data_IF_896259708031
#
_entry.id   IF_896259708031
#
_cell.length_a   1.000
_cell.length_b   1.000
_cell.length_c   1.000
_cell.angle_alpha   90.00
_cell.angle_beta   90.00
_cell.angle_gamma   90.00
#
_symmetry.space_group_name_H-M   'P 1'
#
loop_
_entity.id
_entity.type
_entity.pdbx_description
1 polymer ?
#
# COMPACT_ATOMS: atom_id res chain seq x y z
N UNK A 1 -15.56 0.57 -14.59
CA UNK A 1 -15.36 -0.30 -13.99
C UNK A 1 -14.81 -0.34 -12.52
N UNK A 2 -15.14 -1.06 -11.60
CA UNK A 2 -14.66 0.16 -10.09
C UNK A 2 -13.06 -1.49 -10.04
N UNK A 3 -12.27 -0.35 -9.71
CA UNK A 3 -10.71 -1.51 -8.96
C UNK A 3 -10.54 -1.33 -7.76
N UNK A 4 -9.62 -2.31 -7.18
CA UNK A 4 -9.26 -2.55 -5.90
C UNK A 4 -8.13 -3.30 -5.86
N UNK A 5 -7.98 -3.00 -3.83
CA UNK A 5 -6.99 -3.85 -3.36
C UNK A 5 -7.40 -4.42 -2.25
N UNK A 6 -6.98 -5.76 -1.93
CA UNK A 6 -7.66 -6.21 -0.90
C UNK A 6 -6.22 -6.34 -0.49
N UNK A 7 -6.09 -5.50 0.90
CA UNK A 7 -5.04 -5.22 2.09
C UNK A 7 -4.28 -6.62 2.66
N UNK A 8 -4.05 -7.27 2.94
CA UNK A 8 -3.79 -8.19 4.12
C UNK A 8 -2.24 -8.13 4.30
N UNK A 9 -1.91 -9.23 5.39
CA UNK A 9 -0.82 -9.11 6.35
C UNK A 9 -0.98 -9.20 7.48
N UNK A 10 0.07 -10.19 8.73
CA UNK A 10 -0.17 -10.70 9.63
C UNK A 10 -0.54 -9.36 10.97
N UNK A 11 -0.66 -9.20 11.91
CA UNK A 11 -0.79 -8.11 13.16
C UNK A 11 0.51 -7.58 12.90
N UNK A 12 0.60 -6.25 13.00
CA UNK A 12 1.47 -4.99 13.01
C UNK A 12 2.32 -5.47 11.34
N UNK A 13 2.09 -5.58 10.69
CA UNK A 13 2.75 -5.29 8.76
C UNK A 13 2.58 -4.33 8.78
N UNK A 14 1.55 -3.25 9.01
CA UNK A 14 1.47 -1.96 8.95
C UNK A 14 0.07 -1.66 7.72
N UNK A 15 -0.31 -2.74 7.64
CA UNK A 15 -1.59 -2.41 6.62
C UNK A 15 -2.42 -1.09 6.76
N UNK A 16 -3.22 -0.97 7.92
CA UNK A 16 -3.95 0.24 8.34
C UNK A 16 -3.10 1.82 7.82
N UNK A 17 -1.60 1.69 8.50
CA UNK A 17 -0.55 2.51 7.83
C UNK A 17 -0.95 2.57 6.45
N UNK A 18 -0.75 1.79 5.89
CA UNK A 18 -0.29 1.93 4.43
C UNK A 18 -1.03 2.17 3.56
N UNK A 19 -2.45 1.62 3.69
CA UNK A 19 -4.07 2.43 3.49
C UNK A 19 -4.30 3.85 3.98
N UNK A 20 -3.50 4.44 4.80
CA UNK A 20 -3.42 5.93 5.17
C UNK A 20 -2.61 6.55 4.17
N UNK A 21 -1.33 5.91 4.22
CA UNK A 21 -0.11 6.46 3.37
C UNK A 21 -0.49 6.66 2.08
N UNK A 22 -1.34 5.63 1.60
CA UNK A 22 -1.91 5.90 -0.13
C UNK A 22 -3.04 6.35 -0.16
N UNK A 23 -4.06 6.89 0.44
CA UNK A 23 -5.20 7.47 0.70
C UNK A 23 -4.32 9.00 0.40
N UNK A 24 -3.29 9.31 1.43
CA UNK A 24 -2.99 10.83 1.10
C UNK A 24 -1.68 10.62 0.28
N UNK A 25 -1.20 9.72 -0.40
CA UNK A 25 -0.54 10.01 -1.73
C UNK A 25 -1.22 10.37 -2.96
N UNK A 26 -2.77 9.17 -3.22
CA UNK A 26 -3.74 9.41 -4.34
C UNK A 26 -4.20 11.20 -4.10
N UNK A 27 -4.78 11.42 -2.84
CA UNK A 27 -5.16 12.78 -2.87
C UNK A 27 -3.84 13.79 -3.59
N UNK A 28 -3.11 13.78 -2.92
CA UNK A 28 -2.10 14.98 -3.38
C UNK A 28 -1.83 14.61 -5.06
N UNK A 29 -1.78 13.30 -5.99
CA UNK A 29 -2.11 12.97 -7.21
C UNK A 29 -3.29 13.24 -7.72
N UNK A 30 -4.15 13.91 -6.78
CA UNK A 30 -5.90 14.10 -6.67
C UNK A 30 -6.38 13.17 -7.92
N UNK A 31 -6.02 11.61 -7.41
CA UNK A 31 -6.46 10.06 -7.82
C UNK A 31 -7.61 9.77 -7.06
N UNK A 32 -8.87 9.61 -7.64
CA UNK A 32 -9.83 9.44 -6.57
C UNK A 32 -9.07 8.08 -5.92
N UNK A 33 -9.60 8.12 -4.47
CA UNK A 33 -9.57 6.58 -3.63
C UNK A 33 -10.50 6.47 -2.50
N UNK A 34 -11.15 5.46 -2.20
CA UNK A 34 -11.70 5.36 -1.09
C UNK A 34 -11.47 4.36 -0.50
N UNK A 35 -11.25 4.22 0.68
CA UNK A 35 -11.13 3.05 2.05
C UNK A 35 -12.40 2.76 2.44
N UNK A 36 -12.37 0.86 2.37
CA UNK A 36 -13.26 0.22 3.13
C UNK A 36 -12.57 -0.46 3.94
N UNK A 37 -12.76 -0.26 5.58
CA UNK A 37 -12.70 -0.88 6.80
C UNK A 37 -13.22 -2.20 6.68
N UNK A 38 -12.92 -3.48 6.71
CA UNK A 38 -13.33 -4.71 7.51
C UNK A 38 -13.01 -5.25 8.33
N UNK A 39 -12.04 -4.51 9.34
CA UNK A 39 -11.58 -4.74 10.35
C UNK A 39 -12.43 -4.46 11.30
N UNK A 40 -13.38 -5.21 12.02
CA UNK A 40 -14.37 -4.91 13.46
C UNK A 40 -13.76 -4.78 14.82
N UNK A 41 -12.48 -5.05 14.64
CA UNK A 41 -11.49 -5.02 15.98
C UNK A 41 -10.66 -3.38 16.11
N UNK A 42 -10.44 -2.53 14.55
CA UNK A 42 -9.85 -1.68 14.55
C UNK A 42 -11.12 -0.32 15.13
N UNK A 43 -10.62 0.12 16.60
CA UNK A 43 -11.38 1.38 17.41
C UNK A 43 -10.86 2.64 16.45
N UNK A 44 -9.40 2.46 16.14
CA UNK A 44 -8.84 3.94 15.81
C UNK A 44 -8.67 3.70 14.74
N UNK A 45 -9.37 4.40 13.61
CA UNK A 45 -9.46 4.27 12.35
C UNK A 45 -9.05 5.27 11.82
N UNK A 46 -7.33 5.44 11.29
CA UNK A 46 -6.34 6.66 11.04
C UNK A 46 -6.44 7.34 9.82
N UNK A 47 -7.73 7.04 8.95
CA UNK A 47 -7.91 7.63 7.62
C UNK A 47 -9.14 7.98 7.53
N UNK A 48 -9.58 8.98 6.75
CA UNK A 48 -10.93 8.82 6.01
C UNK A 48 -11.58 7.55 5.24
N UNK A 49 -12.19 6.86 6.29
CA UNK A 49 -13.28 5.41 6.01
C UNK A 49 -14.56 5.69 5.13
N UNK A 50 -14.73 5.19 4.21
CA UNK A 50 -16.23 5.31 3.44
C UNK A 50 -16.86 4.77 4.08
N UNK A 51 -16.69 2.92 3.87
CA UNK A 51 -17.53 1.88 4.09
C UNK A 51 -16.62 1.51 5.37
N UNK A 52 -17.35 1.29 7.03
CA UNK A 52 -16.56 0.64 7.80
C UNK A 52 -17.68 -0.92 8.46
N UNK A 53 -17.57 -1.93 8.48
CA UNK A 53 -17.87 -2.76 9.00
C UNK A 53 -18.23 -2.55 10.34
N UNK A 54 -18.27 -1.68 10.93
CA UNK A 54 -18.90 -1.45 12.84
C UNK A 54 -19.81 -1.10 12.78
N UNK A 55 -20.37 -0.07 11.79
CA UNK A 55 -22.18 -0.27 10.91
C UNK A 55 -22.91 -0.98 11.22
N UNK A 56 -22.29 -2.41 10.51
CA UNK A 56 -23.20 -3.62 10.37
C UNK A 56 -22.83 -4.97 11.68
N UNK A 57 -21.85 -4.75 12.08
CA UNK A 57 -21.02 -5.64 13.48
C UNK A 57 -19.82 -5.01 13.85
N UNK A 58 -19.81 -5.37 15.22
CA UNK A 58 -18.46 -5.17 16.01
C UNK A 58 -17.88 -6.40 16.55
N UNK A 59 -16.67 -6.58 17.06
CA UNK A 59 -16.21 -7.41 17.20
C UNK A 59 -17.05 -7.84 18.92
N UNK A 60 -16.97 -6.62 19.56
CA UNK A 60 -17.45 -6.60 20.92
C UNK A 60 -19.05 -7.34 20.78
N UNK A 61 -20.46 -7.00 19.80
CA UNK A 61 -21.66 -7.23 19.93
C UNK A 61 -21.37 -8.97 19.70
N UNK A 62 -20.03 -9.50 18.58
CA UNK A 62 -20.12 -10.55 18.48
C UNK A 62 -19.92 -11.72 19.34
N UNK A 63 -18.79 -11.03 20.34
CA UNK A 63 -18.17 -11.69 21.36
C UNK A 63 -19.51 -11.78 22.61
N UNK A 64 -20.33 -10.75 22.83
CA UNK A 64 -21.13 -10.54 23.78
C UNK A 64 -22.38 -11.61 23.46
N UNK A 65 -23.03 -11.48 22.54
CA UNK A 65 -24.41 -12.53 21.79
C UNK A 65 -24.00 -13.87 21.96
N UNK A 66 -22.79 -14.21 21.50
CA UNK A 66 -22.51 -15.61 21.38
C UNK A 66 -21.18 -16.59 22.53
N UNK A 67 -20.71 -15.19 23.31
CA UNK A 67 -19.91 -16.13 24.34
C UNK A 67 -18.33 -16.59 23.72
N UNK A 68 -18.06 -15.67 22.88
CA UNK A 68 -17.00 -15.71 21.71
C UNK A 68 -15.73 -15.21 22.37
N UNK A 69 -14.45 -15.84 22.15
CA UNK A 69 -13.28 -15.32 22.83
C UNK A 69 -13.15 -14.30 21.17
N UNK A 70 -12.12 -13.41 21.62
CA UNK A 70 -11.71 -12.45 19.94
C UNK A 70 -11.70 -13.27 18.48
N UNK A 71 -10.85 -14.38 18.63
CA UNK A 71 -10.59 -14.39 17.62
C UNK A 71 -12.05 -15.24 16.60
N UNK A 72 -12.80 -16.09 17.97
CA UNK A 72 -14.23 -16.51 17.48
C UNK A 72 -15.04 -15.39 16.72
N UNK A 73 -15.06 -14.27 17.68
CA UNK A 73 -15.67 -13.43 17.41
C UNK A 73 -15.41 -12.75 16.08
N UNK A 74 -14.36 -12.49 15.76
CA UNK A 74 -13.41 -11.92 14.21
C UNK A 74 -14.13 -12.56 13.21
N UNK A 75 -13.98 -14.32 13.17
CA UNK A 75 -14.17 -14.98 12.29
C UNK A 75 -15.93 -14.75 11.92
N UNK A 76 -16.67 -14.99 13.20
CA UNK A 76 -17.80 -14.80 13.13
C UNK A 76 -18.45 -12.89 12.63
N UNK A 77 -17.61 -12.34 12.85
CA UNK A 77 -17.86 -10.90 12.57
C UNK A 77 -17.79 -10.96 10.54
N UNK A 78 -16.93 -11.94 10.51
CA UNK A 78 -16.45 -11.98 9.10
C UNK A 78 -17.45 -12.78 7.61
N UNK A 79 -18.03 -14.18 8.70
CA UNK A 79 -19.06 -14.83 8.38
C UNK A 79 -20.66 -14.07 8.00
N UNK A 80 -21.05 -12.97 9.32
CA UNK A 80 -22.08 -12.59 9.29
C UNK A 80 -21.46 -11.35 7.67
N UNK A 81 -20.84 -10.86 7.62
CA UNK A 81 -20.34 -10.22 6.85
C UNK A 81 -20.80 -10.64 5.41
N UNK A 82 -20.07 -11.91 5.31
CA UNK A 82 -20.70 -12.54 4.03
C UNK A 82 -22.07 -13.28 3.74
N UNK A 83 -22.90 -13.69 4.95
CA UNK A 83 -24.23 -13.40 4.60
C UNK A 83 -24.87 -12.77 4.71
N UNK A 84 -24.37 -11.20 4.98
CA UNK A 84 -25.16 -10.14 4.77
C UNK A 84 -24.15 -9.24 3.71
N UNK A 85 -23.77 -9.90 2.73
CA UNK A 85 -22.95 -8.80 1.68
C UNK A 85 -23.71 -7.84 0.62
N UNK A 86 -25.12 -8.09 0.60
CA UNK A 86 -25.75 -7.18 0.05
C UNK A 86 -25.60 -5.88 0.83
N UNK A 87 -25.54 -5.62 1.84
CA UNK A 87 -25.49 -4.13 2.67
C UNK A 87 -23.54 -3.77 2.05
N UNK A 88 -22.82 -4.61 1.66
CA UNK A 88 -21.59 -3.84 1.44
C UNK A 88 -21.56 -3.85 -0.15
N UNK A 89 -22.01 -4.66 -0.93
CA UNK A 89 -22.81 -4.24 -2.48
C UNK A 89 -23.86 -3.19 -2.63
N UNK A 90 -24.74 -2.92 -1.61
CA UNK A 90 -25.32 -1.44 -1.78
C UNK A 90 -24.26 -0.06 -1.42
N UNK A 91 -23.88 -0.38 -0.38
CA UNK A 91 -22.39 0.65 0.19
C UNK A 91 -21.41 0.62 -0.86
N UNK A 92 -21.13 -0.47 -1.41
CA UNK A 92 -20.37 0.02 -2.40
C UNK A 92 -20.60 0.56 -3.99
N UNK A 93 -21.86 0.42 -4.31
CA UNK A 93 -22.67 1.18 -5.47
C UNK A 93 -22.61 2.46 -5.13
N UNK A 94 -23.09 2.92 -4.07
CA UNK A 94 -22.69 4.68 -3.77
C UNK A 94 -21.39 5.67 -4.09
N UNK A 95 -20.41 4.66 -4.00
CA UNK A 95 -18.86 5.19 -4.21
C UNK A 95 -18.81 5.48 -5.93
N UNK A 96 -19.75 4.56 -6.61
CA UNK A 96 -19.92 5.05 -8.19
C UNK A 96 -19.18 3.78 -9.00
N UNK A 97 -19.64 3.85 -10.52
CA UNK A 97 -19.13 2.87 -11.15
C UNK A 97 -17.25 2.42 -11.46
N UNK A 98 -16.75 3.62 -11.41
CA UNK A 98 -15.15 3.68 -11.40
C UNK A 98 -14.33 3.98 -10.61
N UNK A 99 -14.97 3.62 -8.95
CA UNK A 99 -14.24 4.13 -7.65
C UNK A 99 -12.91 2.89 -7.62
N UNK A 100 -12.09 3.69 -7.41
CA UNK A 100 -10.79 2.42 -6.73
C UNK A 100 -10.88 2.73 -5.04
N UNK A 101 -10.98 1.50 -5.08
CA UNK A 101 -11.18 0.99 -3.34
C UNK A 101 -10.39 0.30 -2.61
N UNK A 102 -9.53 0.61 -1.85
CA UNK A 102 -9.15 0.07 -0.81
C UNK A 102 -10.08 -1.06 0.30
N UNK A 103 -9.67 -2.16 0.45
CA UNK A 103 -9.99 -2.71 1.27
C UNK A 103 -8.92 -3.36 2.60
N UNK A 104 -9.52 -2.58 3.62
CA UNK A 104 -8.23 -3.17 4.81
C UNK A 104 -8.98 -4.06 5.29
N UNK A 105 -8.32 -5.24 5.39
CA UNK A 105 -8.82 -6.68 6.21
C UNK A 105 -8.27 -6.84 7.62
N UNK A 106 -9.39 -7.81 8.35
CA UNK A 106 -8.70 -8.19 9.85
C UNK A 106 -7.53 -8.74 9.64
N UNK A 107 -6.49 -8.55 10.50
CA UNK A 107 -5.10 -8.83 10.60
C UNK A 107 -4.84 -10.01 10.91
N UNK A 108 -5.76 -11.30 11.28
CA UNK A 108 -5.39 -11.78 12.08
C UNK A 108 -4.95 -12.73 10.87
N UNK A 109 -4.29 -13.16 10.73
CA UNK A 109 -3.69 -14.67 9.26
C UNK A 109 -4.55 -15.94 8.93
N UNK A 110 -5.37 -16.36 9.89
CA UNK A 110 -6.54 -17.21 9.84
C UNK A 110 -7.64 -16.67 8.84
N UNK A 111 -7.56 -15.51 8.93
CA UNK A 111 -8.55 -14.89 8.24
C UNK A 111 -8.32 -15.10 6.83
N UNK A 112 -6.86 -14.61 6.32
CA UNK A 112 -6.46 -14.64 4.77
C UNK A 112 -6.41 -16.20 4.84
N UNK A 113 -5.79 -17.03 5.40
CA UNK A 113 -5.28 -18.43 4.81
C UNK A 113 -6.09 -19.57 4.97
N UNK A 114 -7.08 -19.16 5.88
CA UNK A 114 -8.16 -20.81 6.33
C UNK A 114 -9.39 -20.51 6.12
N UNK A 115 -9.67 -19.50 6.60
CA UNK A 115 -11.26 -19.31 6.48
C UNK A 115 -11.98 -18.76 5.29
N UNK A 116 -13.17 -19.66 4.69
CA UNK A 116 -13.47 -19.24 3.59
C UNK A 116 -14.36 -18.00 3.00
N UNK A 117 -14.47 -17.30 4.39
CA UNK A 117 -15.65 -16.37 4.36
C UNK A 117 -14.63 -15.20 3.28
N UNK A 118 -13.68 -14.78 3.67
CA UNK A 118 -13.04 -13.78 2.91
C UNK A 118 -12.83 -14.16 1.46
N UNK A 119 -12.42 -15.31 0.80
CA UNK A 119 -12.48 -15.88 -0.62
C UNK A 119 -13.67 -16.15 -0.54
N UNK A 120 -15.17 -16.13 -0.35
CA UNK A 120 -16.57 -15.93 -0.80
C UNK A 120 -16.96 -14.47 -1.05
N UNK A 121 -16.49 -13.71 0.02
CA UNK A 121 -16.31 -12.25 0.05
C UNK A 121 -15.97 -11.72 -1.66
N UNK A 122 -14.53 -11.87 -1.61
CA UNK A 122 -13.91 -11.65 -3.18
C UNK A 122 -14.35 -11.72 -3.61
N UNK A 123 -14.78 -13.45 -3.77
CA UNK A 123 -15.17 -14.03 -5.36
C UNK A 123 -16.71 -13.09 -5.50
N UNK A 124 -17.76 -12.80 -4.10
CA UNK A 124 -18.66 -11.97 -4.49
C UNK A 124 -18.29 -10.49 -5.22
N UNK A 125 -17.10 -9.74 -5.12
CA UNK A 125 -16.45 -8.45 -5.01
C UNK A 125 -16.50 -8.62 -6.86
N UNK A 126 -15.90 -9.53 -7.14
CA UNK A 126 -14.76 -9.98 -8.65
C UNK A 126 -16.45 -9.97 -9.61
N UNK A 127 -17.37 -10.54 -8.78
CA UNK A 127 -18.80 -10.95 -9.64
C UNK A 127 -19.37 -10.33 -10.03
N UNK A 128 -19.60 -8.97 -8.87
CA UNK A 128 -20.21 -7.70 -9.52
C UNK A 128 -19.64 -6.49 -10.48
N UNK A 129 -18.10 -6.76 -10.77
CA UNK A 129 -17.51 -6.26 -11.35
C UNK A 129 -16.26 -5.78 -11.11
N UNK A 130 -15.59 -5.63 -9.83
CA UNK A 130 -14.62 -5.09 -9.54
C UNK A 130 -13.32 -5.83 -9.85
N UNK A 131 -12.49 -5.13 -10.27
CA UNK A 131 -11.30 -5.48 -10.60
C UNK A 131 -10.21 -5.62 -9.38
N UNK A 132 -9.69 -6.66 -9.01
CA UNK A 132 -9.39 -6.94 -7.55
C UNK A 132 -7.32 -7.41 -7.63
N UNK A 133 -6.89 -6.87 -6.96
CA UNK A 133 -5.48 -7.59 -6.38
C UNK A 133 -5.47 -7.35 -4.89
N UNK A 134 -4.80 -8.48 -4.52
CA UNK A 134 -4.10 -8.59 -3.28
C UNK A 134 -2.69 -8.20 -2.96
N UNK A 135 -2.67 -7.19 -1.72
CA UNK A 135 -1.65 -6.68 -1.49
C UNK A 135 -1.12 -7.31 -0.08
N UNK A 136 -0.37 -7.60 0.33
CA UNK A 136 0.58 -8.90 1.21
C UNK A 136 1.54 -8.11 1.73
N UNK A 137 1.37 -7.27 2.87
CA UNK A 137 2.32 -6.63 3.47
C UNK A 137 2.87 -7.76 4.89
N UNK A 138 4.16 -8.11 4.76
CA UNK A 138 4.91 -8.41 5.29
C UNK A 138 6.05 -8.01 5.97
N UNK A 139 6.25 -7.97 7.78
CA UNK A 139 7.23 -7.26 8.25
C UNK A 139 8.95 -7.23 7.58
N UNK A 140 9.39 -6.39 7.16
CA UNK A 140 10.98 -6.70 6.74
C UNK A 140 11.86 -7.15 7.62
N UNK A 141 11.58 -7.28 9.15
CA UNK A 141 11.67 -7.85 10.44
C UNK A 141 12.12 -9.36 10.48
N UNK A 142 11.15 -9.75 9.45
CA UNK A 142 11.42 -11.75 9.03
C UNK A 142 12.26 -11.82 8.05
N UNK A 143 13.14 -10.53 7.12
CA UNK A 143 13.81 -11.66 6.43
C UNK A 143 15.27 -11.24 7.42
N UNK A 144 15.58 -10.94 8.67
CA UNK A 144 16.60 -10.90 9.39
C UNK A 144 16.83 -12.23 10.16
N UNK A 145 15.91 -13.17 9.72
CA UNK A 145 16.53 -14.70 10.23
C UNK A 145 15.95 -15.37 9.23
N UNK A 146 16.93 -17.20 8.90
CA UNK A 146 16.07 -17.54 7.92
C UNK A 146 14.98 -18.18 8.37
N UNK A 147 14.99 -18.76 9.28
CA UNK A 147 13.73 -19.41 10.01
C UNK A 147 12.20 -18.92 10.14
N UNK A 148 12.43 -17.98 10.22
CA UNK A 148 11.13 -16.55 10.25
C UNK A 148 11.17 -16.35 8.79
N UNK A 149 11.96 -16.28 7.78
CA UNK A 149 12.22 -15.80 6.32
C UNK A 149 11.38 -17.19 5.57
N UNK A 150 11.56 -18.25 5.84
CA UNK A 150 10.89 -19.43 5.17
C UNK A 150 9.46 -19.32 5.78
N UNK A 151 9.25 -19.19 7.06
CA UNK A 151 7.88 -18.69 7.11
C UNK A 151 7.15 -17.96 6.89
N UNK A 152 7.44 -16.84 6.38
CA UNK A 152 7.27 -16.36 5.73
C UNK A 152 6.48 -16.27 3.91
N UNK A 153 7.45 -16.93 3.64
CA UNK A 153 7.43 -17.54 2.20
C UNK A 153 5.87 -18.30 2.25
N UNK A 154 6.38 -19.53 2.86
CA UNK A 154 5.26 -20.57 3.05
C UNK A 154 3.79 -19.56 3.27
N UNK A 155 4.13 -18.78 4.13
CA UNK A 155 2.58 -17.96 4.33
C UNK A 155 2.10 -17.52 3.22
N UNK A 156 3.01 -16.81 2.52
CA UNK A 156 2.62 -16.41 1.30
C UNK A 156 2.00 -16.85 0.31
N UNK A 157 3.21 -17.97 0.40
CA UNK A 157 2.31 -19.09 -0.80
C UNK A 157 1.02 -19.29 -0.53
N UNK A 158 0.72 -19.82 0.63
CA UNK A 158 -0.52 -20.56 1.23
C UNK A 158 -1.63 -19.15 0.94
N UNK A 159 -1.44 -17.89 1.64
CA UNK A 159 -2.06 -16.54 0.84
C UNK A 159 -2.79 -16.37 -0.24
N UNK A 160 -1.47 -16.36 -1.17
CA UNK A 160 -1.55 -16.90 -2.80
C UNK A 160 -2.80 -17.85 -3.09
N UNK A 161 -2.65 -18.79 -2.37
CA UNK A 161 -3.26 -19.98 -2.97
C UNK A 161 -5.20 -19.99 -2.50
N UNK A 162 -5.22 -19.08 -1.20
CA UNK A 162 -6.48 -18.88 -0.61
C UNK A 162 -7.21 -17.82 -1.50
N UNK A 163 -6.74 -16.55 -1.64
CA UNK A 163 -7.19 -15.47 -2.41
C UNK A 163 -7.46 -15.91 -3.50
N UNK A 164 -6.73 -16.57 -4.35
CA UNK A 164 -7.00 -16.24 -5.74
C UNK A 164 -7.06 -15.27 -6.82
N UNK A 165 -6.55 -14.30 -5.80
CA UNK A 165 -6.09 -12.68 -6.89
C UNK A 165 -4.93 -12.56 -7.58
N UNK A 166 -4.42 -11.58 -8.32
CA UNK A 166 -3.01 -11.20 -8.76
C UNK A 166 -2.87 -10.75 -7.22
N UNK A 167 -1.58 -11.25 -7.36
CA UNK A 167 -0.75 -11.20 -5.40
C UNK A 167 0.26 -10.36 -5.38
N UNK A 168 0.61 -9.48 -4.94
CA UNK A 168 2.10 -8.55 -4.85
C UNK A 168 1.94 -8.84 -3.28
N UNK A 169 3.30 -9.71 -2.65
CA UNK A 169 4.01 -9.31 -1.50
C UNK A 169 5.02 -8.21 -1.30
N UNK A 170 4.58 -7.58 -0.40
CA UNK A 170 5.59 -6.56 0.43
C UNK A 170 6.03 -6.99 0.92
N UNK A 171 7.20 -6.65 1.62
CA UNK A 171 8.27 -6.37 2.22
C UNK A 171 8.33 -4.71 2.86
N UNK A 172 6.77 -4.88 4.27
CA UNK A 172 6.84 -3.54 4.58
C UNK A 172 8.41 -3.10 5.89
N UNK A 173 7.99 -1.29 6.59
CA UNK A 173 8.96 -1.12 7.09
C UNK A 173 10.47 -1.61 6.52
N UNK A 174 11.06 -1.04 5.19
CA UNK A 174 11.84 -1.64 4.33
C UNK A 174 13.38 -0.09 5.40
N UNK A 175 12.77 0.95 5.63
CA UNK A 175 13.27 1.80 6.58
C UNK A 175 13.69 1.74 8.09
N UNK A 176 12.73 0.84 8.60
CA UNK A 176 13.35 0.21 9.99
C UNK A 176 14.84 -1.11 9.82
N UNK A 177 15.04 -1.53 8.46
CA UNK A 177 15.68 -3.11 8.47
C UNK A 177 17.45 -2.98 9.23
N UNK A 178 17.83 -1.55 9.03
CA UNK A 178 19.03 -1.45 9.16
C UNK A 178 19.03 -0.98 11.25
N UNK A 179 17.99 -1.10 11.75
CA UNK A 179 17.94 -1.11 12.87
C UNK A 179 17.79 -2.68 13.41
N UNK A 180 17.56 -3.45 13.01
CA UNK A 180 17.06 -5.01 13.06
C UNK A 180 17.87 -5.88 12.88
N UNK A 181 19.31 -5.11 12.63
CA UNK A 181 20.68 -6.13 12.20
C UNK A 181 20.93 -5.90 10.40
N UNK A 182 22.44 -6.32 10.85
CA UNK A 182 22.76 -6.54 9.77
C UNK A 182 22.72 -7.86 8.36
N UNK A 183 22.20 -7.47 7.42
CA UNK A 183 21.58 -8.85 6.34
C UNK A 183 22.67 -9.85 6.37
N UNK A 184 22.49 -10.73 5.85
CA UNK A 184 23.21 -11.98 5.27
C UNK A 184 23.40 -11.68 3.68
N UNK A 185 22.33 -11.05 3.21
CA UNK A 185 22.65 -11.30 1.69
C UNK A 185 21.89 -9.51 1.47
N UNK A 186 21.95 -8.82 -0.25
CA UNK A 186 21.26 -8.11 -0.37
C UNK A 186 20.09 -8.19 -0.72
N UNK A 187 18.86 -6.95 -0.21
CA UNK A 187 17.61 -7.13 -0.99
C UNK A 187 17.39 -7.85 -2.09
N UNK A 188 17.89 -7.71 -2.69
CA UNK A 188 17.48 -8.67 -4.51
C UNK A 188 17.49 -10.06 -3.93
N UNK A 189 18.24 -10.78 -2.99
CA UNK A 189 17.96 -12.20 -2.76
C UNK A 189 16.45 -12.48 -2.05
N UNK A 190 16.02 -11.25 -1.01
CA UNK A 190 14.78 -11.85 -0.30
C UNK A 190 13.87 -11.37 -1.03
N UNK A 191 13.91 -10.49 -2.01
CA UNK A 191 12.66 -10.27 -2.80
C UNK A 191 12.79 -11.23 -4.08
N UNK A 192 13.23 -11.25 -5.08
CA UNK A 192 13.55 -12.19 -5.93
C UNK A 192 13.47 -13.71 -5.78
N UNK A 193 13.72 -14.33 -4.51
CA UNK A 193 13.50 -15.91 -3.60
C UNK A 193 13.56 -16.60 -4.91
N UNK A 194 15.01 -16.60 -5.40
CA UNK A 194 15.16 -17.76 -6.65
C UNK A 194 16.23 -18.78 -6.19
N UNK A 195 17.26 -18.57 -5.40
CA UNK A 195 18.58 -19.62 -4.51
C UNK A 195 18.50 -19.75 -3.08
N UNK A 196 17.39 -19.49 -3.08
CA UNK A 196 17.40 -20.36 -1.16
C UNK A 196 18.13 -21.34 -0.62
N UNK A 197 18.69 -21.92 -1.56
CA UNK A 197 20.24 -22.85 -1.13
C UNK A 197 21.02 -22.21 -0.22
N UNK A 198 21.13 -21.23 -0.36
CA UNK A 198 21.72 -19.97 0.55
C UNK A 198 21.82 -20.24 2.05
N UNK A 199 20.41 -20.45 2.26
CA UNK A 199 19.76 -20.33 3.78
C UNK A 199 20.04 -22.23 4.41
N UNK A 200 20.51 -22.99 3.98
CA UNK A 200 21.02 -24.61 3.95
C UNK A 200 21.78 -24.22 5.89
N UNK A 201 22.46 -23.35 5.35
CA UNK A 201 23.88 -23.49 6.53
C UNK A 201 23.34 -22.91 7.90
N UNK A 202 22.14 -21.77 7.71
CA UNK A 202 21.65 -20.68 8.36
C UNK A 202 20.66 -21.88 9.04
N UNK A 203 19.48 -22.57 8.58
CA UNK A 203 18.60 -23.23 8.62
C UNK A 203 19.09 -24.91 9.96
N UNK A 204 19.98 -25.16 8.95
CA UNK A 204 21.00 -26.61 9.83
C UNK A 204 21.47 -26.62 11.17
N UNK A 205 22.47 -25.20 11.02
CA UNK A 205 22.95 -24.86 12.46
C UNK A 205 22.49 -24.96 13.49
N UNK A 206 20.93 -24.31 13.14
CA UNK A 206 19.81 -24.20 14.58
C UNK A 206 19.15 -25.93 14.90
N UNK A 207 18.68 -26.34 13.86
CA UNK A 207 18.77 -27.73 14.03
C UNK A 207 18.63 -28.73 13.03
N UNK A 208 20.11 -29.55 12.87
CA UNK A 208 20.41 -30.30 12.37
C UNK A 208 19.66 -31.68 12.07
N UNK A 209 18.27 -32.48 13.21
CA UNK A 209 17.07 -33.20 12.83
C UNK A 209 16.66 -32.44 11.61
N UNK A 210 16.26 -31.13 11.36
CA UNK A 210 14.90 -31.04 10.59
C UNK A 210 15.63 -30.46 9.07
N UNK A 211 16.60 -30.70 8.48
CA UNK A 211 17.55 -30.53 7.80
C UNK A 211 16.50 -30.94 6.67
N UNK A 212 16.24 -32.83 6.13
CA UNK A 212 15.43 -32.95 5.31
C UNK A 212 13.94 -32.23 4.71
N UNK A 213 13.73 -31.79 5.86
CA UNK A 213 12.64 -30.80 5.99
C UNK A 213 12.31 -30.25 5.40
N UNK A 214 13.89 -28.82 6.18
CA UNK A 214 13.93 -28.01 5.35
C UNK A 214 14.16 -27.61 4.13
N UNK A 215 14.93 -28.38 3.54
CA UNK A 215 15.35 -28.68 2.16
C UNK A 215 13.84 -28.77 1.23
N UNK A 216 12.96 -29.73 1.83
CA UNK A 216 11.69 -30.08 1.19
C UNK A 216 10.80 -28.91 0.69
N UNK A 217 10.47 -28.06 2.48
CA UNK A 217 9.76 -26.49 2.06
C UNK A 217 10.58 -25.55 0.93
N UNK A 218 12.10 -25.81 1.11
CA UNK A 218 13.28 -24.86 0.09
C UNK A 218 12.47 -25.19 -1.36
N UNK A 219 12.44 -26.42 -1.75
CA UNK A 219 12.15 -26.83 -3.26
C UNK A 219 11.20 -26.60 -3.62
N UNK A 220 9.74 -26.69 -2.48
CA UNK A 220 8.22 -26.43 -2.60
C UNK A 220 8.15 -24.65 -3.26
N UNK A 221 9.23 -24.15 -2.03
CA UNK A 221 9.03 -22.53 -2.69
C UNK A 221 9.84 -22.32 -4.10
N UNK A 222 10.55 -23.04 -4.17
CA UNK A 222 11.59 -22.47 -5.53
C UNK A 222 11.07 -22.94 -6.88
N UNK A 223 10.24 -24.25 -6.62
CA UNK A 223 9.74 -25.11 -7.56
C UNK A 223 8.54 -24.17 -8.37
N UNK A 224 7.52 -23.32 -7.79
CA UNK A 224 6.65 -22.58 -8.53
C UNK A 224 6.80 -21.34 -8.70
N UNK A 225 8.35 -20.64 -8.17
CA UNK A 225 8.50 -19.45 -8.28
C UNK A 225 7.12 -18.15 -8.62
N UNK A 226 6.56 -18.66 -7.71
CA UNK A 226 5.66 -17.79 -7.66
C UNK A 226 6.25 -16.53 -6.40
N UNK A 227 6.36 -17.37 -5.58
CA UNK A 227 6.73 -15.93 -4.81
C UNK A 227 7.89 -14.62 -5.09
N UNK A 228 7.44 -13.67 -4.87
CA UNK A 228 8.40 -12.72 -5.16
C UNK A 228 7.51 -11.50 -4.39
N UNK A 229 8.47 -10.42 -4.02
CA UNK A 229 8.39 -9.34 -3.00
C UNK A 229 8.74 -7.98 -3.38
N UNK A 230 7.75 -6.98 -3.49
CA UNK A 230 8.11 -5.76 -3.27
C UNK A 230 8.72 -4.81 -2.36
N UNK A 231 9.26 -3.87 -2.12
CA UNK A 231 9.62 -3.14 -0.75
C UNK A 231 8.63 -2.30 -0.84
N UNK A 232 8.40 -1.94 0.72
CA UNK A 232 7.75 -0.49 1.10
C UNK A 232 8.45 0.55 2.15
N UNK A 233 8.54 1.64 2.29
CA UNK A 233 8.66 2.27 2.82
C UNK A 233 7.63 3.26 2.68
N UNK A 234 6.38 3.37 3.86
CA UNK A 234 5.26 4.19 3.53
C UNK A 234 5.40 5.77 3.50
N UNK A 235 6.80 5.83 4.14
CA UNK A 235 7.23 7.67 4.48
C UNK A 235 7.86 7.87 3.09
N UNK A 236 8.37 7.17 2.16
CA UNK A 236 8.67 7.46 0.91
C UNK A 236 7.93 7.37 0.03
N UNK A 237 7.46 8.08 -0.56
CA UNK A 237 6.62 9.03 -2.01
C UNK A 237 7.80 7.78 -3.02
N UNK A 238 8.57 7.86 -3.53
CA UNK A 238 9.60 7.23 -4.54
C UNK A 238 8.40 6.02 -4.26
N UNK A 239 9.06 4.75 -3.19
CA UNK A 239 8.50 3.68 -3.03
C UNK A 239 7.11 3.22 -2.75
N UNK A 240 6.14 3.99 -2.50
CA UNK A 240 4.71 4.31 -2.82
C UNK A 240 4.45 4.18 -3.82
N UNK A 241 4.60 5.29 -4.85
CA UNK A 241 4.51 5.66 -6.08
C UNK A 241 4.98 3.93 -7.43
N UNK A 242 6.53 3.56 -6.71
CA UNK A 242 6.42 2.07 -7.40
C UNK A 242 5.13 1.21 -7.01
N UNK A 243 5.25 1.03 -5.68
CA UNK A 243 4.36 0.01 -5.31
C UNK A 243 3.07 -0.03 -6.02
N UNK A 244 2.47 1.12 -6.06
CA UNK A 244 1.10 1.74 -6.66
C UNK A 244 1.44 1.24 -8.28
N UNK A 245 2.17 1.76 -8.87
CA UNK A 245 2.31 1.13 -10.30
C UNK A 245 2.09 -0.64 -10.89
N UNK A 246 3.04 -1.39 -9.40
CA UNK A 246 3.28 -2.72 -9.65
C UNK A 246 1.28 -3.25 -9.61
N UNK A 247 0.69 -2.69 -8.66
CA UNK A 247 -0.59 -2.96 -8.31
C UNK A 247 -1.61 -2.48 -9.39
N UNK A 248 -1.21 -1.23 -10.12
CA UNK A 248 -1.73 -0.69 -11.59
C UNK A 248 -1.76 -1.57 -12.34
N UNK A 249 -0.40 -2.33 -12.36
CA UNK A 249 0.09 -3.28 -13.57
C UNK A 249 -0.92 -4.19 -13.39
N UNK A 250 -1.01 -4.91 -11.93
CA UNK A 250 -1.41 -6.34 -11.96
C UNK A 250 -2.86 -5.97 -12.09
N UNK A 251 -3.58 -5.06 -11.41
CA UNK A 251 -5.00 -4.82 -12.06
C UNK A 251 -5.41 -4.26 -13.41
N UNK A 252 -4.65 -3.91 -14.30
CA UNK A 252 -4.86 -3.33 -15.15
C UNK A 252 -5.42 -1.77 -15.27
N UNK A 253 -5.23 -1.10 -13.96
CA UNK A 253 -6.39 0.25 -13.97
C UNK A 253 -5.03 1.34 -14.49
N UNK A 254 -5.98 2.09 -15.32
CA UNK A 254 -5.01 3.25 -15.74
C UNK A 254 -5.53 4.62 -15.32
N UNK A 255 -4.89 5.44 -14.40
CA UNK A 255 -5.32 6.50 -14.07
C UNK A 255 -5.12 7.93 -14.79
N UNK A 256 -6.34 7.96 -15.64
CA UNK A 256 -6.13 9.21 -16.36
C UNK A 256 -6.45 10.89 -15.54
N UNK A 257 -5.09 11.89 -15.41
CA UNK A 257 -5.37 12.95 -13.91
C UNK A 257 -6.51 14.00 -15.40
N UNK A 258 -7.24 15.05 -14.42
CA UNK A 258 -7.98 15.50 -15.00
C UNK A 258 -7.53 16.58 -15.77
N UNK A 259 -8.30 17.66 -16.50
CA UNK A 259 -7.53 18.61 -17.11
C UNK A 259 -6.59 19.65 -16.89
N UNK A 260 -7.21 19.83 -15.16
CA UNK A 260 -6.51 21.07 -14.74
C UNK A 260 -4.84 20.39 -13.58
N UNK A 261 -4.83 19.12 -13.71
CA UNK A 261 -3.95 18.50 -13.18
C UNK A 261 -1.97 19.25 -13.32
N UNK A 262 -1.24 19.55 -12.52
CA UNK A 262 -0.51 20.02 -13.27
C UNK A 262 0.06 18.68 -13.91
N UNK A 263 0.80 18.84 -15.13
CA UNK A 263 1.80 18.22 -15.85
C UNK A 263 2.83 17.90 -15.99
N UNK A 264 3.78 16.79 -15.27
CA UNK A 264 5.00 16.83 -15.63
C UNK A 264 6.02 17.87 -16.61
N UNK A 265 6.64 18.35 -15.96
CA UNK A 265 8.15 18.96 -17.46
C UNK A 265 8.08 18.07 -18.30
N UNK A 266 8.38 18.30 -19.47
CA UNK A 266 8.58 17.85 -20.81
C UNK A 266 7.49 17.36 -21.47
N UNK A 267 6.02 16.85 -20.86
CA UNK A 267 5.22 16.59 -21.46
C UNK A 267 4.00 17.14 -22.68
N UNK A 268 4.03 16.93 -23.54
CA UNK A 268 2.93 17.22 -25.30
C UNK A 268 1.49 17.54 -24.25
N UNK A 269 1.72 18.96 -24.37
CA UNK A 269 0.08 19.59 -24.55
C UNK A 269 -0.73 19.00 -25.14
N UNK A 270 -1.28 17.88 -24.31
CA UNK A 270 -2.66 17.35 -25.44
C UNK A 270 -4.23 17.54 -24.31
N UNK A 271 -3.93 18.55 -23.97
CA UNK A 271 -5.37 19.09 -23.48
C UNK A 271 -6.86 19.17 -24.09
N UNK A 272 -6.21 19.45 -25.19
CA UNK A 272 -7.75 19.64 -26.23
C UNK A 272 -7.93 18.35 -26.71
N UNK A 273 -7.28 17.35 -26.65
CA UNK A 273 -8.17 15.81 -27.04
C UNK A 273 -8.73 15.26 -26.30
N UNK A 274 -10.08 14.64 -26.27
CA UNK A 274 -10.63 13.59 -26.10
C UNK A 274 -10.40 12.58 -25.47
N UNK A 275 -10.68 12.42 -24.08
CA UNK A 275 -10.40 11.74 -22.37
C UNK A 275 -10.19 9.95 -23.26
N UNK A 276 -10.68 9.67 -24.14
CA UNK A 276 -10.23 8.38 -24.92
C UNK A 276 -9.10 8.36 -25.85
N UNK A 277 -8.88 9.44 -25.73
CA UNK A 277 -7.36 9.63 -27.75
C UNK A 277 -6.51 10.10 -26.49
N UNK A 278 -6.30 11.04 -25.61
CA UNK A 278 -5.32 11.29 -25.28
C UNK A 278 -4.51 10.09 -24.61
N UNK A 279 -2.89 10.38 -24.95
CA UNK A 279 -2.08 9.54 -25.00
C UNK A 279 -1.72 9.31 -23.67
N UNK A 280 -2.31 8.35 -22.39
CA UNK A 280 -1.97 9.19 -21.08
C UNK A 280 -0.54 8.56 -20.98
N UNK A 281 -0.11 10.01 -20.84
CA UNK A 281 1.22 10.26 -20.98
C UNK A 281 1.65 9.98 -19.25
N UNK A 282 0.91 10.03 -18.12
CA UNK A 282 1.06 9.95 -17.39
C UNK A 282 1.34 7.83 -16.83
N UNK A 283 0.51 7.54 -17.32
CA UNK A 283 0.51 6.23 -17.58
C UNK A 283 1.55 5.48 -18.75
N UNK A 284 1.24 5.88 -19.80
CA UNK A 284 2.68 5.46 -20.93
C UNK A 284 4.16 6.21 -20.37
N UNK A 285 4.24 6.73 -19.88
CA UNK A 285 5.69 7.17 -19.35
C UNK A 285 5.94 6.43 -17.75
N UNK A 286 4.54 6.46 -17.20
CA UNK A 286 4.71 5.44 -16.09
C UNK A 286 5.76 4.27 -16.42
N UNK A 287 5.05 3.57 -17.08
CA UNK A 287 5.43 2.18 -18.16
C UNK A 287 6.92 2.08 -19.07
N UNK A 288 7.02 3.44 -19.63
CA UNK A 288 8.27 3.60 -20.60
C UNK A 288 9.10 4.45 -20.32
N UNK A 289 8.88 5.13 -18.86
CA UNK A 289 10.36 5.58 -18.90
C UNK A 289 10.92 4.68 -17.86
N UNK A 290 12.57 4.28 -17.64
CA UNK A 290 13.27 3.17 -17.54
C UNK A 290 12.89 2.84 -15.96
N UNK A 291 13.84 2.46 -15.14
CA UNK A 291 14.02 1.82 -13.65
C UNK A 291 13.48 3.91 -13.36
N UNK A 292 12.09 3.66 -12.58
CA UNK A 292 11.77 4.46 -11.28
C UNK A 292 12.64 4.45 -10.30
N UNK A 293 13.31 5.25 -9.70
CA UNK A 293 13.48 6.04 -8.29
C UNK A 293 12.63 4.87 -7.24
N UNK A 294 13.52 3.54 -6.42
CA UNK A 294 12.78 2.97 -5.68
C UNK A 294 12.53 1.39 -6.17
N UNK A 295 13.52 1.02 -7.07
CA UNK A 295 14.27 -0.25 -7.58
C UNK A 295 14.64 -0.70 -6.33
N UNK A 296 14.86 -2.36 -6.21
CA UNK A 296 15.55 -2.69 -4.58
C UNK A 296 16.52 -2.78 -4.71
N UNK A 297 17.21 -2.22 -5.67
CA UNK A 297 18.79 -1.65 -5.51
C UNK A 297 19.10 -0.26 -4.78
N UNK A 298 17.93 0.78 -5.70
CA UNK A 298 17.91 2.30 -4.83
C UNK A 298 17.56 1.66 -3.68
N UNK A 299 16.65 1.15 -2.97
CA UNK A 299 15.96 1.36 -1.57
C UNK A 299 16.85 0.23 -1.01
N UNK A 300 17.81 -0.66 -1.23
CA UNK A 300 18.95 -1.10 -0.67
C UNK A 300 20.10 0.31 -0.11
N UNK A 301 20.65 0.85 -1.16
CA UNK A 301 21.31 2.11 -1.02
C UNK A 301 21.03 3.02 0.09
N UNK A 302 19.61 3.77 -0.07
CA UNK A 302 18.77 4.65 0.63
C UNK A 302 18.56 3.93 1.79
N UNK A 303 18.75 2.59 2.21
CA UNK A 303 17.94 2.34 3.99
C UNK A 303 18.95 1.24 4.31
N UNK A 304 20.23 1.23 3.65
CA UNK A 304 20.91 -0.15 4.42
C UNK A 304 22.35 0.67 3.94
N UNK A 305 22.92 0.73 2.51
CA UNK A 305 24.16 0.89 2.51
C UNK A 305 24.80 2.56 3.06
N UNK A 306 23.69 3.83 2.63
CA UNK A 306 24.20 4.49 2.88
C UNK A 306 22.92 5.78 3.43
N UNK A 307 22.48 5.26 4.21
CA UNK A 307 21.23 6.14 4.67
C UNK A 307 21.67 6.88 5.77
N UNK A 308 22.70 7.34 5.90
CA UNK A 308 23.30 8.73 7.22
C UNK A 308 23.37 9.53 6.39
N UNK A 309 23.94 8.74 4.57
CA UNK A 309 24.71 10.23 3.81
C UNK A 309 23.06 10.71 2.81
N UNK A 310 22.19 9.76 2.81
CA UNK A 310 21.04 10.43 2.38
C UNK A 310 20.22 11.44 3.23
N UNK A 311 20.27 10.70 4.72
CA UNK A 311 19.27 11.35 5.77
C UNK A 311 19.75 12.67 5.80
N UNK A 312 21.13 13.12 5.73
CA UNK A 312 21.91 14.46 5.65
C UNK A 312 21.58 14.54 4.14
N UNK A 313 21.47 14.53 3.24
CA UNK A 313 21.22 15.33 2.04
C UNK A 313 19.40 15.54 2.07
N UNK A 314 18.76 14.63 2.49
CA UNK A 314 17.85 15.41 2.80
C UNK A 314 17.08 16.68 3.23
N UNK A 315 17.88 16.15 4.35
CA UNK A 315 17.52 17.30 5.27
C UNK A 315 18.51 18.78 5.12
N UNK A 316 19.35 18.84 4.31
CA UNK A 316 19.58 19.98 3.47
C UNK A 316 19.18 20.39 2.83
N UNK A 317 18.30 19.81 1.99
CA UNK A 317 16.90 19.98 0.73
C UNK A 317 15.88 20.56 1.40
N UNK A 318 15.65 20.13 2.28
CA UNK A 318 14.34 20.83 3.55
C UNK A 318 14.98 22.02 4.01
N UNK A 319 15.69 22.02 4.06
CA UNK A 319 16.50 23.33 5.00
C UNK A 319 16.22 24.61 3.75
N UNK A 320 16.61 24.23 2.77
CA UNK A 320 17.29 25.21 1.34
C UNK A 320 15.54 25.30 0.57
N UNK A 321 14.35 24.25 0.51
CA UNK A 321 12.86 24.63 0.59
C UNK A 321 12.11 25.43 1.49
N UNK A 322 12.47 25.15 2.47
CA UNK A 322 12.04 25.82 3.83
C UNK A 322 12.55 27.04 3.78
N UNK A 323 13.70 27.65 3.30
CA UNK A 323 14.24 28.62 3.40
C UNK A 323 13.47 29.32 1.95
N UNK A 324 13.35 28.76 0.88
CA UNK A 324 12.36 29.31 -0.75
C UNK A 324 11.70 29.89 -0.05
N UNK A 325 10.80 28.90 0.51
CA UNK A 325 9.39 28.72 0.70
C UNK A 325 8.84 30.26 1.49
N UNK A 326 10.17 30.19 2.71
CA UNK A 326 9.76 31.74 3.66
C UNK A 326 10.17 33.33 2.82
N UNK A 327 11.30 33.13 1.80
CA UNK A 327 11.47 34.12 1.28
C UNK A 327 10.03 34.41 0.48
N UNK A 328 9.58 33.09 -0.28
CA UNK A 328 8.54 33.46 -1.35
C UNK A 328 7.40 34.17 -0.39
N UNK A 329 7.07 33.52 0.75
CA UNK A 329 5.87 33.91 1.46
C UNK A 329 6.86 35.55 2.62
N UNK A 330 7.69 35.98 2.62
CA UNK A 330 7.97 37.28 2.85
C UNK A 330 8.23 37.89 1.56
N UNK A 331 8.61 37.65 0.11
CA UNK A 331 8.12 38.71 -1.08
C UNK A 331 6.82 38.45 -1.12
N UNK A 332 5.43 37.81 -1.07
CA UNK A 332 4.27 38.08 -1.06
C UNK A 332 4.29 39.11 -0.31
N UNK A 333 4.58 38.70 1.00
CA UNK A 333 4.04 39.64 1.95
C UNK A 333 4.09 41.26 2.23
N UNK A 334 5.98 41.16 1.26
CA UNK A 334 6.14 42.38 0.94
C UNK A 334 5.82 42.99 -0.11
N UNK A 335 4.61 42.25 -0.73
CA UNK A 335 4.11 42.96 -2.40
C UNK A 335 2.34 43.50 -1.67
N UNK A 336 2.06 42.96 -0.80
CA UNK A 336 0.81 43.09 -0.17
C UNK A 336 0.40 44.88 0.52
N UNK A 337 2.35 45.77 0.72
CA UNK A 337 1.30 47.37 1.14
C UNK A 337 0.42 47.84 0.43
N UNK A 338 0.40 47.63 -1.33
CA UNK A 338 0.34 48.93 -1.51
C UNK A 338 -1.45 48.70 -2.46
N UNK A 339 -2.23 47.86 -2.19
CA UNK A 339 -3.58 47.35 -2.37
C UNK A 339 -4.45 47.58 -1.27
N UNK A 340 -3.81 48.32 -0.02
CA UNK A 340 -4.97 49.17 1.24
C UNK A 340 -4.91 49.94 0.42
N UNK A 341 -4.13 50.91 0.31
CA UNK A 341 -3.88 52.42 0.26
C UNK A 341 -4.37 52.65 -1.10
N UNK A 342 -4.69 52.25 -1.86
CA UNK A 342 -5.73 52.71 -3.35
C UNK A 342 -7.19 53.17 -2.54
N UNK A 343 -7.90 52.02 -1.88
CA UNK A 343 -9.15 51.91 -1.43
C UNK A 343 -9.45 53.19 -0.30
N UNK A 344 -8.41 53.74 0.52
CA UNK A 344 -8.09 54.65 1.64
C UNK A 344 -8.45 56.06 1.08
N UNK A 345 -8.17 56.41 -0.26
CA UNK A 345 -7.53 57.93 -0.88
C UNK A 345 -9.45 58.47 -1.40
N UNK A 346 -10.26 57.93 -1.70
CA UNK A 346 -11.69 58.30 -2.74
C UNK A 346 -12.47 58.47 -2.10
N UNK A 347 -12.70 59.13 -0.76
CA UNK A 347 -13.98 59.67 -0.35
C UNK A 347 -13.66 60.99 0.59
N UNK A 348 -13.08 62.29 -0.29
CA UNK A 348 -13.52 63.33 0.17
C UNK A 348 -14.22 64.75 -0.58
N UNK A 349 -15.10 65.27 -0.62
CA UNK A 349 -15.78 66.60 -0.54
C UNK A 349 -16.17 66.46 -2.34
N UNK A 350 -17.60 66.89 -1.83
CA UNK A 350 -17.98 67.61 -2.55
C UNK A 350 -19.52 67.70 -2.58
N UNK A 351 -19.77 69.24 -1.25
CA UNK A 351 -20.82 69.92 -1.10
C UNK A 351 -22.00 69.89 -2.10
#
# INVERSE_FOLDING_TARGET
MPFGEVVCGAPGSGKSTYCYGKHQLFTALQRPISIVNLDPANENIPYPCAIDISSLITLQDAMDAHGLGPNGGMLYCMEYLEANFDWLESRLNELGKDAYVLFDIPGQVEVGTNHESLKRIIQRLSKIGFRLAAVHLCDAHYVTDAAKYVSVLLLSLRTMLQLELPHINVLSKIDLLSQYGDLDFNLDFYTEVQDLSHLENALNTVSPRFTELNMALISVIEDYGLVGFETLAVEDKASMLHLSRAIDRATGYIFVPPKEAPAPEGTIDSSADPASTRPNAFALFSTAAGSLPGDVRDVQERWIDAREAYDAYEKREWRREGEIVREQAAAENAKRPEEVKIKAGGIRERK
#
